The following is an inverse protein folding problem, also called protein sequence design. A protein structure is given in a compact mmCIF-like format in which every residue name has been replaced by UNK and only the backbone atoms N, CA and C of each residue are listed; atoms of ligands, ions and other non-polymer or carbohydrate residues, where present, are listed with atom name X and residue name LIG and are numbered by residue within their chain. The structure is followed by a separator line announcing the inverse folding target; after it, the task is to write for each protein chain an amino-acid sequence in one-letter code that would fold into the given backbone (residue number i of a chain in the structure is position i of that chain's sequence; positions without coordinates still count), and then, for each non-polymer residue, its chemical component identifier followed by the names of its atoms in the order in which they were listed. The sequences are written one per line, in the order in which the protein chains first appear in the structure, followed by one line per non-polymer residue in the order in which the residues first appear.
data_IF_292839673469
#
_entry.id   IF_292839673469
#
_cell.length_a   1.000
_cell.length_b   1.000
_cell.length_c   1.000
_cell.angle_alpha   90.00
_cell.angle_beta   90.00
_cell.angle_gamma   90.00
#
_symmetry.space_group_name_H-M   'P 1'
#
loop_
_entity.id
_entity.type
_entity.pdbx_description
1 polymer ?
#
# COMPACT_ATOMS: atom_id res chain seq x y z
N UNK A 1 -14.19 14.96 -18.78
CA UNK A 1 -13.06 14.24 -18.27
C UNK A 1 -12.92 14.65 -17.06
N UNK A 2 -14.00 14.59 -16.02
CA UNK A 2 -14.01 14.98 -14.80
C UNK A 2 -13.04 14.23 -13.87
N UNK A 3 -12.86 13.33 -13.95
CA UNK A 3 -11.06 12.80 -12.93
C UNK A 3 -10.12 14.11 -12.81
N UNK A 4 -9.48 14.51 -13.48
CA UNK A 4 -8.90 15.38 -13.45
C UNK A 4 -8.67 16.49 -12.89
N UNK A 5 -10.26 16.97 -12.56
CA UNK A 5 -10.66 18.24 -11.60
C UNK A 5 -10.57 17.53 -10.21
N UNK A 6 -10.76 16.28 -9.63
CA UNK A 6 -11.20 15.56 -8.73
C UNK A 6 -10.06 15.89 -7.77
N UNK A 7 -8.71 15.51 -8.47
CA UNK A 7 -7.40 15.57 -8.18
C UNK A 7 -6.76 16.93 -8.16
N UNK A 8 -7.16 18.05 -8.69
CA UNK A 8 -6.87 19.63 -8.35
C UNK A 8 -7.54 20.08 -7.64
N UNK A 9 -8.39 19.43 -5.98
CA UNK A 9 -8.87 20.30 -5.01
C UNK A 9 -8.56 19.72 -4.02
N UNK A 10 -7.50 20.34 -3.42
CA UNK A 10 -7.41 20.93 -2.07
C UNK A 10 -5.87 19.77 -1.86
N UNK A 11 -4.80 20.20 -2.00
CA UNK A 11 -3.39 19.62 -1.32
C UNK A 11 -3.69 20.21 -0.18
N UNK A 12 -3.81 20.49 0.84
CA UNK A 12 -4.11 21.25 1.96
C UNK A 12 -5.15 19.76 2.71
N UNK A 13 -6.01 18.74 2.56
CA UNK A 13 -6.80 18.18 3.39
C UNK A 13 -6.26 16.55 3.40
N UNK A 14 -5.38 15.99 2.27
CA UNK A 14 -5.90 14.77 2.17
C UNK A 14 -3.80 13.98 2.35
N UNK A 15 -2.71 15.55 2.05
CA UNK A 15 -1.10 15.07 2.49
C UNK A 15 -0.49 16.39 2.75
N UNK A 16 0.08 15.60 3.87
CA UNK A 16 1.32 16.34 4.52
C UNK A 16 1.30 17.49 5.67
N UNK A 17 1.73 17.04 6.98
CA UNK A 17 2.55 17.42 7.60
C UNK A 17 3.39 16.92 7.85
N UNK A 18 4.70 16.45 7.28
CA UNK A 18 5.51 17.36 7.90
C UNK A 18 7.07 17.48 7.07
N UNK A 19 7.84 18.27 6.84
CA UNK A 19 9.14 18.24 6.30
C UNK A 19 9.88 17.12 6.50
N UNK A 20 10.87 16.09 6.22
CA UNK A 20 12.46 15.83 6.74
C UNK A 20 13.48 16.81 6.67
N UNK A 21 13.92 16.40 7.27
CA UNK A 21 15.12 17.46 7.70
C UNK A 21 16.40 17.07 6.81
N UNK A 22 16.04 16.24 5.61
CA UNK A 22 17.62 16.11 4.17
C UNK A 22 16.84 16.13 2.92
N UNK A 23 15.67 16.99 3.16
CA UNK A 23 15.03 17.76 2.11
C UNK A 23 14.52 16.64 0.74
N UNK A 24 14.80 15.67 0.69
CA UNK A 24 14.51 14.36 0.12
C UNK A 24 12.51 14.19 0.78
N UNK A 25 11.53 14.76 -0.78
CA UNK A 25 10.08 14.87 -0.62
C UNK A 25 10.16 13.57 -1.30
N UNK A 26 8.97 12.48 -1.07
CA UNK A 26 8.47 11.46 -2.17
C UNK A 26 7.09 12.15 -2.29
N UNK A 27 7.02 13.19 -3.34
CA UNK A 27 5.30 13.82 -3.28
C UNK A 27 4.50 13.28 -4.37
N UNK A 28 3.33 13.16 -3.22
CA UNK A 28 1.82 12.20 -3.81
C UNK A 28 1.67 12.03 -5.06
N UNK A 29 1.71 12.90 -5.82
CA UNK A 29 2.16 13.28 -7.41
C UNK A 29 2.85 12.26 -8.14
N UNK A 30 3.90 11.62 -7.42
CA UNK A 30 4.14 11.07 -8.31
C UNK A 30 4.31 9.45 -7.94
N UNK A 31 3.56 9.21 -6.60
CA UNK A 31 3.53 8.07 -6.70
C UNK A 31 2.04 7.76 -6.87
N UNK A 32 0.90 8.48 -6.72
CA UNK A 32 -0.61 8.45 -8.23
C UNK A 32 0.44 8.14 -9.57
N UNK A 33 1.90 8.90 -9.94
CA UNK A 33 2.50 8.85 -11.58
C UNK A 33 2.59 7.14 -11.64
N UNK A 34 3.37 5.87 -10.22
CA UNK A 34 3.83 5.25 -10.02
C UNK A 34 2.61 4.33 -10.55
N UNK A 35 1.73 4.64 -9.30
CA UNK A 35 0.44 3.70 -9.55
C UNK A 35 -0.04 3.35 -11.17
N UNK A 36 -0.44 4.28 -11.53
CA UNK A 36 -1.02 4.38 -12.99
C UNK A 36 -0.10 4.03 -13.82
N UNK A 37 1.00 3.08 -13.54
CA UNK A 37 2.03 2.67 -14.56
C UNK A 37 1.34 1.00 -14.62
N UNK A 38 0.53 0.34 -13.85
CA UNK A 38 0.30 -0.97 -14.09
C UNK A 38 -1.56 -1.29 -14.00
N UNK A 39 -1.88 -2.36 -13.88
CA UNK A 39 -3.20 -2.39 -14.17
C UNK A 39 -3.79 -2.21 -12.83
N UNK A 40 -3.10 -3.28 -12.09
CA UNK A 40 -3.37 -3.32 -10.15
C UNK A 40 -3.30 -1.89 -9.88
N UNK A 41 -2.33 -1.26 -10.06
CA UNK A 41 -2.14 0.30 -9.33
C UNK A 41 -2.86 1.11 -9.97
N UNK A 42 -3.69 1.16 -10.78
CA UNK A 42 -5.19 1.97 -11.87
C UNK A 42 -6.14 1.43 -11.09
N UNK A 43 -6.51 0.01 -10.52
CA UNK A 43 -7.23 -0.69 -10.21
C UNK A 43 -7.48 -0.09 -8.54
N UNK A 44 -5.97 0.01 -7.63
CA UNK A 44 -5.83 0.48 -6.46
C UNK A 44 -6.39 2.17 -6.06
N UNK A 45 -5.62 2.73 -7.21
CA UNK A 45 -6.64 3.96 -7.10
C UNK A 45 -7.91 4.24 -7.69
N UNK A 46 -8.83 3.55 -8.04
CA UNK A 46 -10.22 3.39 -7.96
C UNK A 46 -10.82 3.02 -6.75
N UNK A 47 -9.88 2.01 -6.17
CA UNK A 47 -10.71 1.83 -4.71
C UNK A 47 -10.27 2.61 -4.10
N UNK A 48 -9.41 3.69 -4.03
CA UNK A 48 -9.16 4.47 -2.86
C UNK A 48 -10.07 5.71 -2.81
N UNK A 49 -10.58 6.01 -4.57
CA UNK A 49 -11.71 6.95 -4.79
C UNK A 49 -13.33 6.06 -4.69
N UNK A 50 -13.27 5.35 -4.88
CA UNK A 50 -14.55 4.56 -4.87
C UNK A 50 -14.98 4.34 -3.03
N UNK A 51 -14.03 3.92 -2.45
CA UNK A 51 -14.13 3.48 -0.80
C UNK A 51 -13.72 4.65 0.01
N UNK A 52 -13.43 5.93 -0.36
CA UNK A 52 -12.81 7.11 0.72
C UNK A 52 -11.48 6.20 1.53
N UNK A 53 -10.58 5.97 1.01
CA UNK A 53 -9.22 5.53 1.76
C UNK A 53 -8.73 6.96 1.65
N UNK A 54 -8.46 7.21 2.84
CA UNK A 54 -7.49 7.92 3.77
C UNK A 54 -6.11 7.12 3.50
N UNK A 55 -5.31 8.25 3.01
CA UNK A 55 -3.72 7.57 2.88
C UNK A 55 -3.02 8.58 3.32
N UNK A 56 -1.73 8.67 5.05
CA UNK A 56 -0.93 9.35 5.28
C UNK A 56 0.45 8.81 4.68
N UNK A 57 0.76 9.78 4.59
CA UNK A 57 2.78 9.86 4.71
C UNK A 57 3.27 10.17 5.06
N UNK A 58 3.97 9.34 5.74
CA UNK A 58 4.73 9.61 7.56
C UNK A 58 5.84 9.61 6.96
N UNK A 59 6.87 10.82 7.11
CA UNK A 59 8.20 10.77 6.77
C UNK A 59 9.30 11.33 7.89
N UNK A 60 8.75 11.19 9.29
CA UNK A 60 9.41 11.34 10.36
C UNK A 60 10.00 10.02 11.40
N UNK A 61 8.98 8.94 11.36
CA UNK A 61 9.09 7.85 12.31
C UNK A 61 8.33 7.03 11.77
N UNK A 62 8.81 5.56 12.67
CA UNK A 62 7.62 4.16 12.21
C UNK A 62 7.66 3.45 13.08
N UNK A 63 6.80 2.95 13.68
CA UNK A 63 6.44 2.08 14.66
C UNK A 63 7.91 0.90 14.69
N UNK A 64 8.43 0.36 13.71
CA UNK A 64 9.77 -0.39 13.56
C UNK A 64 10.53 -0.51 12.20
N UNK A 65 11.26 -0.49 12.30
CA UNK A 65 12.23 -0.54 11.23
C UNK A 65 11.92 -1.03 10.15
N UNK A 66 11.11 -2.37 10.05
CA UNK A 66 10.54 -2.87 8.91
C UNK A 66 9.09 -2.89 8.56
N UNK A 67 7.78 -2.25 9.16
CA UNK A 67 6.86 -1.68 9.02
C UNK A 67 6.94 -0.53 7.90
N UNK A 68 6.37 -0.52 6.76
CA UNK A 68 6.17 -0.04 5.61
C UNK A 68 4.90 0.97 5.58
N UNK A 69 3.89 0.28 5.69
CA UNK A 69 2.32 0.54 6.08
C UNK A 69 1.82 0.02 7.25
N UNK A 70 0.72 0.32 7.56
CA UNK A 70 -0.01 -0.20 8.18
C UNK A 70 -1.89 0.51 8.27
N UNK A 71 -2.37 0.07 8.36
CA UNK A 71 -3.93 0.59 8.64
C UNK A 71 -4.52 0.72 10.44
N UNK A 72 -4.67 2.14 10.56
CA UNK A 72 -4.71 2.84 11.85
C UNK A 72 -6.33 3.29 11.76
N UNK A 73 -7.16 2.51 12.02
CA UNK A 73 -8.38 2.89 12.50
C UNK A 73 -8.99 3.40 10.71
N UNK A 74 -9.16 4.42 9.97
CA UNK A 74 -9.79 4.72 9.47
C UNK A 74 -8.51 5.83 8.56
N UNK A 75 -7.12 5.79 8.73
CA UNK A 75 -6.47 6.28 7.72
C UNK A 75 -5.33 4.91 7.66
N UNK A 76 -4.75 4.65 6.48
CA UNK A 76 -3.43 3.99 5.60
C UNK A 76 -2.42 4.66 6.00
N UNK A 77 -1.96 4.34 6.89
CA UNK A 77 -0.19 5.32 6.43
C UNK A 77 0.73 4.33 6.15
N UNK A 78 1.63 5.25 5.59
CA UNK A 78 3.14 5.17 4.78
C UNK A 78 3.99 4.98 5.20
N UNK A 79 4.87 4.57 5.95
CA UNK A 79 5.99 5.03 6.02
C UNK A 79 7.42 5.44 5.34
N UNK A 80 7.59 6.70 5.25
CA UNK A 80 8.29 7.11 3.70
C UNK A 80 9.52 6.73 4.48
N UNK A 81 9.99 6.60 5.87
CA UNK A 81 11.72 6.60 5.91
C UNK A 81 12.09 4.86 5.88
N UNK A 82 11.19 3.85 5.46
CA UNK A 82 10.96 2.74 5.46
C UNK A 82 11.15 2.00 4.13
N UNK A 83 10.10 2.81 3.33
CA UNK A 83 9.69 2.34 1.67
C UNK A 83 10.87 3.61 1.33
N UNK A 84 10.96 4.50 1.51
CA UNK A 84 12.77 5.25 0.93
C UNK A 84 12.72 5.74 -0.49
N UNK A 85 11.65 4.89 -1.89
CA UNK A 85 11.34 5.05 -3.10
C UNK A 85 9.92 5.54 -3.34
N UNK A 86 9.83 5.59 -4.48
CA UNK A 86 8.44 6.17 -5.02
C UNK A 86 7.65 4.59 -5.45
N UNK A 87 8.75 3.47 -6.12
CA UNK A 87 8.04 2.59 -6.55
C UNK A 87 7.44 1.95 -5.33
N UNK A 88 8.69 1.77 -3.93
CA UNK A 88 8.33 0.83 -3.25
C UNK A 88 7.02 1.65 -2.15
N UNK A 89 6.71 3.20 -2.16
CA UNK A 89 5.70 3.39 -1.81
C UNK A 89 4.27 3.08 -2.24
N UNK A 90 4.14 3.25 -3.36
CA UNK A 90 3.23 2.84 -4.35
C UNK A 90 2.93 1.39 -4.01
N UNK A 91 3.89 0.28 -4.06
CA UNK A 91 3.67 -1.12 -3.85
C UNK A 91 3.16 -1.33 -2.31
N UNK A 92 3.72 -0.41 -1.37
CA UNK A 92 3.25 -0.42 -0.20
C UNK A 92 2.00 -0.26 -0.33
N UNK A 93 1.12 0.96 -1.03
CA UNK A 93 -0.04 1.15 -0.84
C UNK A 93 -1.06 0.46 -1.81
N UNK A 94 -0.64 -0.44 -2.87
CA UNK A 94 -1.11 -1.77 -3.06
C UNK A 94 -1.77 -2.42 -1.97
N UNK A 95 -0.62 -3.08 -1.65
CA UNK A 95 -1.02 -4.01 -0.49
C UNK A 95 -1.74 -3.48 0.40
N UNK A 96 -1.53 -2.26 1.75
CA UNK A 96 -2.48 -2.07 2.88
C UNK A 96 -3.99 -1.49 1.99
N UNK A 97 -4.29 -1.44 0.37
CA UNK A 97 -5.50 -0.96 0.19
C UNK A 97 -5.99 -2.02 -0.13
N UNK A 98 -5.36 -3.35 -0.70
CA UNK A 98 -5.98 -4.49 -0.75
C UNK A 98 -6.27 -5.13 0.78
N UNK A 99 -5.48 -5.30 1.42
CA UNK A 99 -5.82 -5.28 3.18
C UNK A 99 -7.41 -4.82 3.24
N UNK A 100 -7.88 -3.35 2.82
CA UNK A 100 -9.28 -2.95 3.21
C UNK A 100 -9.93 -3.07 2.23
N UNK A 101 -9.67 -3.69 1.08
CA UNK A 101 -10.87 -3.67 -0.22
C UNK A 101 -11.00 -5.54 0.19
N UNK A 102 -10.28 -6.69 0.36
CA UNK A 102 -10.68 -7.94 0.95
C UNK A 102 -10.41 -8.37 1.74
N UNK A 103 -9.61 -8.08 2.83
CA UNK A 103 -9.17 -8.55 3.97
C UNK A 103 -9.68 -7.90 5.36
N UNK A 104 -9.29 -7.85 6.64
CA UNK A 104 -9.54 -7.51 7.61
C UNK A 104 -9.02 -6.67 8.57
N UNK A 105 -8.17 -5.57 7.21
CA UNK A 105 -7.55 -4.64 8.07
C UNK A 105 -8.67 -3.50 8.73
N UNK A 106 -9.85 -2.98 8.89
CA UNK A 106 -11.08 -2.36 9.31
C UNK A 106 -11.65 -2.95 10.30
N UNK A 107 -11.25 -4.58 10.50
CA UNK A 107 -11.73 -5.06 11.48
C UNK A 107 -11.23 -5.67 12.88
N UNK A 108 -11.75 -6.16 14.32
CA UNK A 108 -10.44 -6.08 14.96
C UNK A 108 -9.84 -7.21 14.65
N UNK A 109 -10.36 -8.32 13.96
CA UNK A 109 -9.61 -9.40 13.36
C UNK A 109 -8.23 -9.57 12.96
N UNK A 110 -7.31 -10.28 13.31
CA UNK A 110 -5.98 -10.54 12.45
C UNK A 110 -6.10 -11.14 11.75
N UNK A 111 -5.07 -10.19 10.46
CA UNK A 111 -5.18 -10.95 8.71
C UNK A 111 -5.34 -12.46 9.29
N UNK A 112 -5.03 -13.90 7.96
CA UNK A 112 -4.30 -14.54 7.46
C UNK A 112 -3.83 -14.62 7.05
N UNK A 113 -3.18 -15.55 6.33
CA UNK A 113 -2.12 -15.77 6.19
C UNK A 113 -2.14 -15.63 4.04
N UNK A 114 -3.24 -16.25 3.67
CA UNK A 114 -3.79 -15.69 2.76
C UNK A 114 -4.44 -14.53 2.48
N UNK A 115 -4.60 -13.78 3.12
CA UNK A 115 -4.85 -12.49 3.34
C UNK A 115 -3.55 -11.68 2.77
N UNK A 116 -2.58 -11.57 3.62
CA UNK A 116 -1.14 -11.47 3.49
C UNK A 116 -0.22 -11.73 1.64
N UNK A 117 -0.70 -13.08 1.97
CA UNK A 117 -0.57 -13.33 0.52
C UNK A 117 -0.83 -12.54 -0.75
N UNK A 118 -2.07 -12.58 -0.93
CA UNK A 118 -2.91 -12.03 -1.61
C UNK A 118 -2.41 -10.64 -1.81
N UNK A 119 -2.12 -9.68 -0.74
CA UNK A 119 -1.82 -8.25 -0.54
C UNK A 119 -0.65 -8.31 -1.56
N UNK A 120 0.27 -9.18 -0.39
CA UNK A 120 1.89 -9.23 -1.40
C UNK A 120 1.70 -9.77 -2.87
N UNK A 121 1.32 -10.63 -3.55
CA UNK A 121 1.17 -10.88 -4.47
C UNK A 121 0.60 -9.61 -5.58
N UNK A 122 -0.94 -9.35 -5.44
CA UNK A 122 -1.15 -7.98 -5.63
C UNK A 122 0.03 -6.78 -5.85
N UNK A 123 0.51 -6.49 -5.07
CA UNK A 123 1.70 -5.40 -4.59
C UNK A 123 2.96 -6.15 -5.58
N UNK A 124 3.41 -7.51 -5.97
CA UNK A 124 4.62 -7.80 -7.08
C UNK A 124 3.73 -8.05 -8.59
N UNK A 125 2.40 -7.86 -8.96
CA UNK A 125 1.77 -7.89 -9.80
C UNK A 125 2.48 -6.38 -10.49
N UNK A 126 2.90 -5.46 -9.69
CA UNK A 126 2.76 -3.75 -9.48
C UNK A 126 4.15 -4.38 -10.62
N UNK A 127 5.20 -4.82 -11.21
CA UNK A 127 6.28 -4.76 -11.37
C UNK A 127 6.03 -5.88 -12.73
N UNK A 128 5.52 -7.33 -12.08
CA UNK A 128 5.43 -8.16 -13.31
C UNK A 128 3.83 -8.75 -13.09
N UNK A 129 3.57 -8.51 -14.02
CA UNK A 129 1.79 -8.84 -14.01
C UNK A 129 1.28 -10.40 -14.33
N UNK A 130 2.34 -10.71 -15.03
CA UNK A 130 2.75 -12.43 -15.54
C UNK A 130 3.34 -13.00 -14.83
N UNK A 131 3.45 -12.86 -13.41
CA UNK A 131 4.55 -13.69 -12.59
C UNK A 131 4.19 -15.32 -12.97
N UNK A 132 5.05 -16.13 -12.96
CA UNK A 132 5.06 -17.59 -13.39
C UNK A 132 4.81 -18.36 -12.12
N UNK A 133 4.16 -19.67 -12.31
CA UNK A 133 3.72 -20.51 -10.89
C UNK A 133 4.98 -20.40 -10.02
N UNK A 134 6.09 -20.20 -9.93
CA UNK A 134 7.49 -20.73 -9.62
C UNK A 134 7.45 -19.23 -8.79
N UNK A 135 7.50 -18.05 -9.40
CA UNK A 135 7.51 -16.59 -8.36
C UNK A 135 6.71 -16.66 -7.78
N UNK A 136 5.35 -16.70 -8.10
CA UNK A 136 4.04 -16.80 -6.62
C UNK A 136 4.37 -18.12 -6.03
N UNK A 137 4.58 -18.94 -6.05
CA UNK A 137 4.68 -19.95 -5.04
C UNK A 137 6.03 -19.54 -4.25
N UNK A 138 7.09 -18.88 -4.33
CA UNK A 138 8.19 -18.52 -3.69
C UNK A 138 7.46 -17.36 -2.90
N UNK A 139 6.44 -16.68 -3.21
CA UNK A 139 5.70 -15.48 -2.60
C UNK A 139 5.20 -16.10 -1.85
N UNK A 140 4.74 -17.22 -1.71
CA UNK A 140 3.50 -17.74 -0.90
C UNK A 140 4.19 -18.40 0.14
N UNK A 141 5.86 -19.24 -0.55
CA UNK A 141 6.68 -19.76 0.78
C UNK A 141 7.31 -18.50 2.09
N UNK A 142 7.51 -17.89 1.33
CA UNK A 142 8.06 -16.42 1.90
C UNK A 142 6.96 -15.69 3.08
N UNK A 143 5.63 -15.60 2.60
CA UNK A 143 4.89 -15.24 3.49
C UNK A 143 4.67 -16.00 4.43
N UNK A 144 4.70 -17.29 4.44
CA UNK A 144 4.03 -18.49 5.33
C UNK A 144 5.72 -18.57 6.33
N UNK A 145 6.29 -18.22 6.48
CA UNK A 145 7.57 -17.88 6.93
C UNK A 145 7.41 -16.56 7.62
N UNK A 146 7.34 -15.40 7.43
CA UNK A 146 7.50 -14.30 7.42
C UNK A 146 6.11 -14.34 8.41
N UNK A 147 5.15 -14.88 8.57
CA UNK A 147 3.73 -14.54 9.24
C UNK A 147 3.45 -15.83 9.72
N UNK A 148 4.71 -16.93 10.20
CA UNK A 148 4.20 -18.09 10.58
C UNK A 148 3.47 -18.09 11.71
N UNK A 149 2.75 -16.88 12.60
CA UNK A 149 2.36 -16.97 13.50
C UNK A 149 0.88 -16.27 13.23
N UNK A 150 0.39 -16.24 12.33
CA UNK A 150 -0.86 -15.80 11.14
C UNK A 150 -1.87 -16.98 11.39
N UNK A 151 -3.45 -16.59 11.56
CA UNK A 151 -4.17 -18.25 11.60
C UNK A 151 -4.23 -18.16 9.85
N UNK A 152 -4.68 -19.21 9.66
CA UNK A 152 -5.30 -19.97 8.36
C UNK A 152 -6.04 -19.65 8.50
N UNK A 153 -7.16 -19.56 6.73
CA UNK A 153 -8.33 -19.50 6.37
C UNK A 153 -8.49 -20.89 6.44
N UNK A 154 -9.69 -21.61 7.49
CA UNK A 154 -9.84 -23.23 7.39
C UNK A 154 -11.54 -23.34 7.11
#
# INVERSE_FOLDING_TARGET
MEWRRKLQYSPSHYLVNEVNHRGYVIKPVKVFRELNKSAVGKETIDWIVEKDINIDLIYKWAPTPWTRGRVNKNVTQIFIINTRTIKQTAKTIIHEVTHIVYGTARTEETNSIEEEFLCALRSQSHDNPEMSQDEIQQIYRMIERTYSYLKRDI
#
